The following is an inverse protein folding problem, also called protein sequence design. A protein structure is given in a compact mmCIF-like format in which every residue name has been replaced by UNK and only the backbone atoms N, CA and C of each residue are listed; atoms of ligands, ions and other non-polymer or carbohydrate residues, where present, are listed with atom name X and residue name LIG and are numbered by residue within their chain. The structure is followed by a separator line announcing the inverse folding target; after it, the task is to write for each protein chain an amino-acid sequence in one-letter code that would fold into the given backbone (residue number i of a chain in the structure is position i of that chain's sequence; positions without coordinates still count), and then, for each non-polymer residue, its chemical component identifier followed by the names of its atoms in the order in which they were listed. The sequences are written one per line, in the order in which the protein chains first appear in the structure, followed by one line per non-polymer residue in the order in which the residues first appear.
data_IF_259365482694
#
_entry.id   IF_259365482694
#
_cell.length_a   1.000
_cell.length_b   1.000
_cell.length_c   1.000
_cell.angle_alpha   90.00
_cell.angle_beta   90.00
_cell.angle_gamma   90.00
#
_symmetry.space_group_name_H-M   'P 1'
#
loop_
_entity.id
_entity.type
_entity.pdbx_description
1 polymer ?
#
# COMPACT_ATOMS: atom_id res chain seq x y z
N UNK A 1 9.57 20.00 -29.16
CA UNK A 1 10.50 20.94 -27.94
C UNK A 1 9.15 20.79 -26.61
N UNK A 2 8.27 20.86 -26.77
CA UNK A 2 7.27 21.41 -25.81
C UNK A 2 6.35 20.67 -25.22
N UNK A 3 6.19 19.33 -25.54
CA UNK A 3 5.78 17.73 -24.88
C UNK A 3 6.73 17.37 -23.32
N UNK A 4 7.91 17.55 -24.37
CA UNK A 4 8.98 17.39 -22.90
C UNK A 4 9.04 17.96 -22.03
N UNK A 5 8.87 19.67 -22.17
CA UNK A 5 8.95 20.58 -21.38
C UNK A 5 7.58 19.99 -19.97
N UNK A 6 6.40 19.57 -20.97
CA UNK A 6 5.16 19.35 -20.08
C UNK A 6 5.13 17.95 -19.29
N UNK A 7 5.66 16.73 -19.92
CA UNK A 7 6.11 15.93 -19.18
C UNK A 7 7.00 16.10 -18.01
N UNK A 8 8.18 17.13 -18.18
CA UNK A 8 8.55 17.00 -17.22
C UNK A 8 8.21 17.56 -15.62
N UNK A 9 7.46 18.76 -16.31
CA UNK A 9 6.91 19.66 -15.11
C UNK A 9 5.39 18.78 -14.59
N UNK A 10 4.90 17.67 -14.99
CA UNK A 10 4.19 17.02 -14.54
C UNK A 10 4.81 15.88 -13.73
N UNK A 11 5.90 15.15 -14.28
CA UNK A 11 6.64 14.30 -13.33
C UNK A 11 7.19 15.18 -12.14
N UNK A 12 7.41 16.52 -12.07
CA UNK A 12 8.03 17.35 -11.02
C UNK A 12 6.88 17.53 -9.53
N UNK A 13 5.77 17.98 -10.57
CA UNK A 13 4.24 18.14 -9.49
C UNK A 13 3.89 16.57 -9.14
N UNK A 14 4.09 15.63 -10.00
CA UNK A 14 4.06 13.91 -9.57
C UNK A 14 4.87 13.74 -8.07
N UNK A 15 5.85 14.04 -8.91
CA UNK A 15 7.21 13.87 -7.40
C UNK A 15 7.51 14.61 -6.14
N UNK A 16 6.35 16.36 -6.39
CA UNK A 16 6.19 16.91 -5.25
C UNK A 16 5.62 16.64 -4.39
N UNK A 17 3.89 16.12 -5.39
CA UNK A 17 2.73 15.54 -4.41
C UNK A 17 2.94 14.25 -3.71
N UNK A 18 4.18 13.49 -4.67
CA UNK A 18 4.31 12.04 -4.36
C UNK A 18 5.18 11.92 -2.73
N UNK A 19 6.59 13.03 -3.04
CA UNK A 19 7.09 13.60 -1.67
C UNK A 19 6.65 13.64 -0.52
N UNK A 20 5.12 14.69 -0.33
CA UNK A 20 4.63 15.27 0.08
C UNK A 20 3.53 13.93 0.64
N UNK A 21 3.15 13.06 -0.05
CA UNK A 21 2.66 12.50 0.40
C UNK A 21 2.95 10.56 1.01
N UNK A 22 4.35 10.83 0.51
CA UNK A 22 5.17 9.57 1.33
C UNK A 22 5.66 9.79 3.04
N UNK A 23 5.82 11.68 2.71
CA UNK A 23 6.27 11.97 4.21
C UNK A 23 5.01 12.12 5.02
N UNK A 24 3.60 12.12 4.40
CA UNK A 24 1.96 12.24 5.41
C UNK A 24 2.36 10.27 5.87
N UNK A 25 2.80 9.59 4.49
CA UNK A 25 2.45 7.75 5.02
C UNK A 25 3.25 7.54 5.85
N UNK A 26 5.15 8.08 5.86
CA UNK A 26 5.99 7.80 6.85
C UNK A 26 5.49 8.33 8.30
N UNK A 27 4.68 9.29 8.12
CA UNK A 27 4.23 9.47 10.02
C UNK A 27 4.02 8.13 10.68
N UNK A 28 4.43 8.25 11.39
CA UNK A 28 4.22 6.95 12.53
C UNK A 28 2.53 7.16 13.12
N UNK A 29 2.63 9.04 13.44
CA UNK A 29 1.16 8.71 14.04
C UNK A 29 0.12 8.38 13.15
N UNK A 30 0.20 8.70 11.91
CA UNK A 30 -0.87 8.44 11.12
C UNK A 30 -1.14 6.80 11.11
N UNK A 31 0.07 5.97 10.90
CA UNK A 31 -0.22 4.57 10.62
C UNK A 31 -0.83 4.06 12.04
N UNK A 32 -0.20 4.75 13.35
CA UNK A 32 -1.17 4.56 14.69
C UNK A 32 -2.83 4.94 14.55
N UNK A 33 -2.83 5.71 13.86
CA UNK A 33 -4.46 6.21 13.96
C UNK A 33 -5.52 5.40 13.26
N UNK A 34 -4.40 4.69 11.64
CA UNK A 34 -5.44 4.29 11.27
C UNK A 34 -5.02 2.35 11.69
N UNK A 35 -4.48 2.36 12.52
CA UNK A 35 -4.27 0.59 13.30
C UNK A 35 -5.32 0.91 14.57
N UNK A 36 -5.55 2.12 15.02
CA UNK A 36 -6.56 2.33 16.07
C UNK A 36 -7.92 1.32 15.75
N UNK A 37 -8.56 0.85 15.15
CA UNK A 37 -9.50 0.65 14.08
C UNK A 37 -9.08 -0.97 14.45
N UNK A 38 -8.08 -1.58 14.50
CA UNK A 38 -7.98 -2.89 14.44
C UNK A 38 -7.72 -3.38 15.56
N UNK A 39 -7.40 -2.59 16.82
CA UNK A 39 -7.20 -2.81 18.29
C UNK A 39 -8.92 -3.99 18.45
N UNK A 40 -9.71 -4.10 17.98
CA UNK A 40 -10.93 -4.55 18.35
C UNK A 40 -11.05 -5.41 17.14
N UNK A 41 -10.65 -5.87 15.75
CA UNK A 41 -10.32 -6.86 15.24
C UNK A 41 -9.62 -7.75 15.17
N UNK A 42 -8.15 -7.38 16.22
CA UNK A 42 -7.22 -8.16 17.03
C UNK A 42 -7.43 -9.53 17.92
N UNK A 43 -8.94 -9.17 18.48
CA UNK A 43 -9.29 -10.05 19.19
C UNK A 43 -9.97 -11.18 18.25
N UNK A 44 -10.55 -11.79 16.94
CA UNK A 44 -10.55 -12.30 16.32
C UNK A 44 -9.50 -13.58 16.17
N UNK A 45 -10.00 -14.29 15.58
CA UNK A 45 -8.58 -15.76 15.80
C UNK A 45 -8.15 -15.72 14.30
N UNK A 46 -8.17 -15.46 13.06
CA UNK A 46 -7.82 -15.17 11.92
C UNK A 46 -6.70 -14.50 12.02
N UNK A 47 -6.25 -13.01 13.09
CA UNK A 47 -5.13 -13.06 12.92
C UNK A 47 -3.76 -13.17 14.17
N UNK A 48 -4.09 -14.65 14.81
CA UNK A 48 -3.51 -15.39 15.15
C UNK A 48 -2.10 -15.71 14.28
N UNK A 49 -3.00 -16.52 12.79
CA UNK A 49 -1.63 -16.79 12.13
C UNK A 49 -0.90 -15.56 11.07
N UNK A 50 -1.19 -14.21 11.75
CA UNK A 50 0.15 -13.11 11.66
C UNK A 50 0.69 -13.23 13.03
N UNK A 51 0.45 -13.27 13.78
CA UNK A 51 1.97 -13.59 14.76
C UNK A 51 1.57 -11.50 15.13
N UNK A 52 0.94 -10.55 15.24
CA UNK A 52 0.84 -9.31 15.33
C UNK A 52 1.61 -9.11 16.54
N UNK A 53 2.60 -8.24 16.47
CA UNK A 53 3.34 -7.18 17.48
C UNK A 53 3.50 -6.23 17.30
N UNK A 54 3.57 -5.45 18.56
CA UNK A 54 3.41 -3.82 18.71
C UNK A 54 5.17 -3.76 18.85
N UNK A 55 5.87 -3.13 17.78
CA UNK A 55 7.28 -2.30 17.84
C UNK A 55 7.43 -1.17 19.22
N UNK A 56 8.58 -0.66 18.92
CA UNK A 56 9.12 0.46 20.19
C UNK A 56 8.40 1.87 19.52
N UNK A 57 8.10 1.84 17.98
CA UNK A 57 6.98 2.90 17.56
C UNK A 57 5.14 2.83 17.78
N UNK A 58 5.14 2.06 18.62
CA UNK A 58 3.68 1.72 19.20
C UNK A 58 3.35 1.22 17.90
N UNK A 59 3.82 0.26 16.69
CA UNK A 59 3.26 0.15 15.46
C UNK A 59 3.13 -1.86 15.50
N UNK A 60 1.58 -1.98 15.07
CA UNK A 60 1.25 -3.32 15.32
C UNK A 60 2.20 -3.76 13.78
N UNK A 61 2.82 -4.70 13.86
CA UNK A 61 3.58 -5.14 12.70
C UNK A 61 3.19 -7.02 12.42
N UNK A 62 3.56 -7.55 11.27
CA UNK A 62 3.39 -8.77 11.19
C UNK A 62 4.31 -9.31 11.98
N UNK A 63 4.34 -10.30 12.76
CA UNK A 63 5.90 -11.54 12.85
C UNK A 63 5.45 -12.70 11.92
N UNK A 64 6.43 -13.55 11.68
CA UNK A 64 6.40 -15.09 10.98
C UNK A 64 7.09 -15.72 10.89
N UNK A 65 7.56 -16.24 10.22
CA UNK A 65 8.28 -17.10 9.54
C UNK A 65 9.57 -16.47 8.98
N UNK A 66 9.47 -15.33 8.59
CA UNK A 66 10.38 -14.35 7.87
C UNK A 66 11.51 -14.30 8.74
N UNK A 67 11.80 -14.64 9.79
CA UNK A 67 12.77 -14.14 11.08
C UNK A 67 14.04 -14.67 10.79
N UNK A 68 14.31 -15.34 10.12
CA UNK A 68 15.96 -15.71 9.96
C UNK A 68 16.01 -15.28 8.39
N UNK A 69 15.35 -14.75 7.71
CA UNK A 69 15.51 -14.09 6.10
C UNK A 69 16.63 -13.13 6.28
N UNK A 70 17.40 -12.70 5.63
CA UNK A 70 18.47 -11.73 5.55
C UNK A 70 17.76 -10.29 4.60
N UNK A 71 16.86 -10.29 5.17
CA UNK A 71 16.14 -9.25 4.32
C UNK A 71 16.19 -7.80 5.47
N UNK A 72 15.74 -6.67 4.90
CA UNK A 72 15.63 -5.80 6.01
C UNK A 72 14.33 -5.72 6.53
N UNK A 73 14.55 -5.12 7.97
CA UNK A 73 13.48 -4.97 8.90
C UNK A 73 11.95 -5.26 8.69
N UNK A 74 11.56 -3.83 7.76
CA UNK A 74 10.27 -3.29 7.50
C UNK A 74 9.60 -4.44 6.72
N UNK A 75 10.31 -5.45 5.75
CA UNK A 75 10.33 -6.43 4.83
C UNK A 75 9.64 -7.43 5.41
N UNK A 76 10.52 -7.84 6.72
CA UNK A 76 10.39 -9.10 7.69
C UNK A 76 8.85 -8.94 8.53
N UNK A 77 8.60 -7.28 8.75
CA UNK A 77 8.01 -7.17 9.98
C UNK A 77 6.75 -6.07 9.44
N UNK A 78 6.15 -6.45 8.04
CA UNK A 78 5.54 -5.07 7.90
C UNK A 78 4.67 -4.35 9.01
N UNK A 79 4.37 -3.23 8.08
CA UNK A 79 3.22 -2.91 9.38
C UNK A 79 1.66 -3.11 8.92
N UNK A 80 1.05 -3.77 9.94
CA UNK A 80 -0.25 -4.16 9.53
C UNK A 80 -1.51 -3.19 9.58
N UNK A 81 -2.03 -2.92 8.46
CA UNK A 81 -3.13 -2.03 7.77
C UNK A 81 -4.58 -2.38 7.52
N UNK A 82 -5.57 -1.81 7.92
CA UNK A 82 -7.03 -1.81 7.67
C UNK A 82 -7.21 -1.27 6.47
N UNK A 83 -8.29 -2.56 5.87
CA UNK A 83 -8.91 -2.01 4.87
C UNK A 83 -9.49 -1.18 4.31
N UNK A 84 -10.03 -0.53 5.10
CA UNK A 84 -10.85 0.70 4.91
C UNK A 84 -10.05 1.94 5.16
N UNK A 85 -9.33 2.00 5.47
CA UNK A 85 -8.60 3.28 5.76
C UNK A 85 -7.53 3.78 4.70
N UNK A 86 -8.05 5.43 4.71
CA UNK A 86 -7.57 5.99 4.05
C UNK A 86 -5.69 5.86 2.80
N UNK A 87 -5.00 5.64 4.43
CA UNK A 87 -3.75 5.44 3.98
C UNK A 87 -3.64 3.71 3.70
N UNK A 88 -4.63 3.14 3.44
CA UNK A 88 -4.41 1.16 2.60
C UNK A 88 -4.35 1.91 1.23
N UNK A 89 -5.57 2.57 1.24
CA UNK A 89 -5.69 3.28 -0.69
C UNK A 89 -4.38 4.13 -0.69
N UNK A 90 -4.30 4.93 0.04
CA UNK A 90 -2.62 5.51 -1.03
C UNK A 90 -1.92 4.81 -1.29
N UNK A 91 -1.74 3.99 -0.48
CA UNK A 91 -0.24 3.28 -0.63
C UNK A 91 -0.34 1.81 -2.13
N UNK A 92 -2.08 1.61 -1.68
CA UNK A 92 -2.20 0.80 -2.83
C UNK A 92 -2.41 1.31 -4.22
N UNK A 93 -2.53 2.93 -3.77
CA UNK A 93 -2.90 3.29 -5.26
C UNK A 93 -0.96 4.07 -5.77
N UNK A 94 -0.49 4.24 -4.74
CA UNK A 94 1.01 4.40 -5.28
C UNK A 94 1.41 3.38 -5.78
N UNK A 95 1.10 2.00 -5.13
CA UNK A 95 2.13 1.39 -6.00
C UNK A 95 1.40 0.87 -7.05
N UNK A 96 0.40 0.79 -7.67
CA UNK A 96 -0.57 0.87 -9.02
C UNK A 96 0.07 1.62 -9.76
N UNK A 97 0.07 3.04 -9.60
CA UNK A 97 0.72 4.26 -10.20
C UNK A 97 1.90 3.82 -10.86
N UNK A 98 3.11 3.05 -10.08
CA UNK A 98 4.57 3.13 -10.55
C UNK A 98 4.35 1.83 -11.82
N UNK A 99 3.94 2.05 -13.00
CA UNK A 99 4.03 1.10 -14.33
C UNK A 99 2.53 0.40 -14.39
N UNK A 100 1.44 1.01 -13.43
CA UNK A 100 0.46 0.43 -13.89
C UNK A 100 -0.12 -1.22 -13.67
N UNK A 101 0.82 -1.58 -13.07
CA UNK A 101 0.77 -3.52 -12.84
C UNK A 101 -0.76 -3.95 -12.80
N UNK A 102 -0.15 -5.46 -13.04
CA UNK A 102 -1.83 -6.17 -12.57
C UNK A 102 -1.95 -6.03 -10.77
N UNK A 103 -3.42 -7.00 -10.93
CA UNK A 103 -3.76 -6.36 -9.16
C UNK A 103 -2.73 -7.33 -8.49
N UNK A 104 -2.18 -8.50 -8.88
CA UNK A 104 -1.28 -9.56 -8.03
C UNK A 104 -0.39 -8.40 -7.66
N UNK A 105 0.64 -8.06 -8.77
CA UNK A 105 1.48 -7.22 -8.80
C UNK A 105 1.57 -6.18 -8.35
N UNK A 106 0.52 -5.38 -8.45
CA UNK A 106 0.42 -3.99 -6.96
C UNK A 106 0.22 -4.61 -5.53
N UNK A 107 -0.72 -5.71 -5.39
CA UNK A 107 -0.86 -6.16 -3.86
C UNK A 107 0.53 -6.74 -3.63
N UNK A 108 1.66 -7.83 -4.50
CA UNK A 108 3.13 -8.18 -3.99
C UNK A 108 3.56 -6.99 -3.59
N UNK A 109 3.59 -5.85 -4.75
CA UNK A 109 4.56 -4.25 -3.67
C UNK A 109 3.93 -3.94 -2.75
N UNK A 110 2.87 -4.18 -2.43
CA UNK A 110 2.45 -3.66 -1.02
C UNK A 110 2.91 -4.07 0.12
N UNK A 111 3.01 -5.49 -0.27
CA UNK A 111 3.18 -6.69 1.12
C UNK A 111 5.32 -6.24 1.03
N UNK A 112 5.28 -5.66 0.55
CA UNK A 112 7.09 -5.10 0.84
C UNK A 112 7.18 -4.54 2.34
N UNK A 113 6.39 -3.45 2.25
CA UNK A 113 6.55 -2.78 3.24
C UNK A 113 5.48 -2.56 4.06
N UNK A 114 3.95 -3.11 3.63
CA UNK A 114 2.71 -2.87 4.76
C UNK A 114 1.64 -3.96 4.76
N UNK A 115 1.21 -4.75 5.28
CA UNK A 115 0.39 -6.12 5.40
C UNK A 115 -0.80 -5.35 5.62
N UNK A 116 -1.82 -4.94 4.33
CA UNK A 116 -2.92 -4.34 3.98
C UNK A 116 -3.95 -5.78 3.98
N UNK A 117 -4.70 -5.62 5.02
CA UNK A 117 -5.79 -6.59 4.97
C UNK A 117 -6.61 -6.78 3.81
N UNK A 118 -7.06 -7.76 3.31
CA UNK A 118 -7.66 -8.04 1.59
C UNK A 118 -7.05 -6.87 0.49
N UNK A 119 -5.89 -6.92 0.94
CA UNK A 119 -5.21 -6.31 -0.34
C UNK A 119 -5.61 -6.60 -1.71
N UNK A 120 -5.77 -7.46 -2.17
CA UNK A 120 -6.45 -7.60 -3.28
C UNK A 120 -7.79 -7.27 -3.96
N UNK A 121 -8.44 -7.12 -3.19
CA UNK A 121 -9.87 -6.60 -3.28
C UNK A 121 -9.87 -4.87 -3.49
N UNK A 122 -8.78 -4.16 -2.28
CA UNK A 122 -8.35 -2.52 -2.24
C UNK A 122 -7.67 -2.47 -3.83
N UNK A 123 -6.13 -3.62 -4.52
CA UNK A 123 -5.96 -3.27 -5.65
C UNK A 123 -6.67 -3.66 -6.92
N UNK A 124 -7.94 -4.30 -7.02
CA UNK A 124 -9.06 -4.12 -7.62
C UNK A 124 -9.62 -3.10 -8.11
N UNK A 125 -9.89 -2.53 -6.68
CA UNK A 125 -10.96 -1.43 -6.56
C UNK A 125 -9.68 0.23 -7.10
N UNK A 126 -8.66 -0.28 -7.02
CA UNK A 126 -7.51 1.01 -7.57
C UNK A 126 -7.28 0.77 -9.08
N UNK A 127 -7.54 -0.48 -9.75
CA UNK A 127 -7.08 -0.91 -10.68
C UNK A 127 -8.43 -0.56 -11.99
N UNK A 128 -9.55 -1.06 -11.10
CA UNK A 128 -10.87 -0.24 -11.93
C UNK A 128 -10.64 1.28 -12.02
N UNK A 129 -10.91 1.92 -11.04
CA UNK A 129 -11.09 3.54 -11.05
C UNK A 129 -10.11 4.24 -12.03
N UNK A 130 -8.18 3.62 -12.23
CA UNK A 130 -7.69 4.17 -13.06
C UNK A 130 -7.81 4.44 -14.63
N UNK A 131 -8.24 5.40 -14.63
CA UNK A 131 -8.24 6.06 -16.53
C UNK A 131 -6.94 5.12 -17.19
N UNK A 132 -5.84 5.40 -17.15
CA UNK A 132 -4.99 4.78 -17.78
C UNK A 132 -5.05 3.15 -18.04
N UNK A 133 -5.37 2.24 -17.31
CA UNK A 133 -5.41 0.98 -17.14
C UNK A 133 -6.95 0.77 -17.57
N UNK A 134 -8.11 1.85 -17.97
CA UNK A 134 -9.61 1.61 -18.61
C UNK A 134 -9.01 1.47 -19.98
N UNK A 135 -7.90 2.58 -20.35
CA UNK A 135 -8.06 3.26 -22.23
C UNK A 135 -6.97 2.67 -22.44
N UNK A 136 -6.19 0.74 -21.75
CA UNK A 136 -5.85 0.81 -22.16
C UNK A 136 -6.20 -1.10 -22.26
N UNK A 137 -7.44 -1.18 -21.29
CA UNK A 137 -7.41 -2.34 -21.48
C UNK A 137 -8.27 -2.69 -22.83
N UNK A 138 -8.58 -3.51 -23.74
CA UNK A 138 -9.31 -3.59 -25.23
C UNK A 138 -10.71 -3.58 -24.46
N UNK A 139 -11.68 -2.78 -24.93
CA UNK A 139 -13.15 -3.00 -24.57
C UNK A 139 -13.60 -4.36 -25.56
N UNK A 140 -14.00 -5.40 -24.56
CA UNK A 140 -14.23 -6.97 -25.90
C UNK A 140 -15.86 -6.14 -26.08
N UNK A 141 -16.16 -6.18 -27.36
CA UNK A 141 -18.17 -6.19 -27.59
C UNK A 141 -18.45 -7.08 -27.40
N UNK A 142 -18.88 -7.29 -26.26
CA UNK A 142 -20.54 -8.16 -26.25
C UNK A 142 -21.06 -8.06 -27.56
#
# INVERSE_FOLDING_TARGET
MRVIAWVLRVKKRLLAKGKQEENEVKDCSQINVAQKSLHSCLKKDDFKMLSPFIDDEDIIRVGGHMDKAIVFFETKHPALLPHDHKISRLITQEAHQCGHPGVATTAAKTRTKYWILQVHDLAKTVKFKCVTCREMEPKTKT
#
